data_IF_042691180151
#
_entry.id   IF_042691180151
#
_cell.length_a   1.000
_cell.length_b   1.000
_cell.length_c   1.000
_cell.angle_alpha   90.00
_cell.angle_beta   90.00
_cell.angle_gamma   90.00
#
_symmetry.space_group_name_H-M   'P 1'
#
loop_
_entity.id
_entity.type
_entity.pdbx_description
1 polymer ?
#
# COMPACT_ATOMS: atom_id res chain seq x y z
N UNK A 1 0.54 -2.71 7.38
CA UNK A 1 1.59 -2.30 8.51
C UNK A 1 1.02 -3.26 9.78
N UNK A 2 0.13 -3.00 10.00
CA UNK A 2 -0.38 -3.94 11.85
C UNK A 2 -1.30 -4.96 11.74
N UNK A 3 -1.49 -5.04 10.26
CA UNK A 3 -2.67 -6.38 10.38
C UNK A 3 -2.30 -7.62 9.41
N UNK A 4 -1.19 -7.31 8.08
CA UNK A 4 -0.61 -7.64 7.68
C UNK A 4 0.40 -8.62 8.13
N UNK A 5 0.51 -9.80 8.60
CA UNK A 5 1.38 -10.70 9.26
C UNK A 5 2.30 -11.32 7.90
N UNK A 6 1.87 -11.15 6.68
CA UNK A 6 2.69 -12.03 5.67
C UNK A 6 4.30 -10.99 5.33
N UNK A 7 4.76 -9.67 5.92
CA UNK A 7 5.83 -8.92 5.85
C UNK A 7 6.29 -8.36 6.68
N UNK A 8 7.15 -7.03 7.02
CA UNK A 8 7.86 -6.82 7.95
C UNK A 8 7.24 -5.24 8.30
N UNK A 9 6.34 -4.88 8.43
CA UNK A 9 5.64 -4.28 9.16
C UNK A 9 6.45 -2.87 8.63
N UNK A 10 6.94 -1.99 9.29
CA UNK A 10 7.78 -1.15 9.16
C UNK A 10 9.29 -1.36 8.78
N UNK A 11 9.74 -2.33 8.96
CA UNK A 11 10.92 -3.28 8.70
C UNK A 11 11.07 -3.32 7.31
N UNK A 12 9.83 -3.03 6.58
CA UNK A 12 9.31 -3.35 4.73
C UNK A 12 8.52 -3.97 4.58
N UNK A 13 8.47 -4.45 2.98
CA UNK A 13 7.85 -5.06 2.37
C UNK A 13 7.48 -5.34 0.88
N UNK A 14 6.82 -6.50 0.61
CA UNK A 14 6.80 -6.77 -1.06
C UNK A 14 5.68 -6.05 -1.94
N UNK A 15 5.56 -5.54 -2.42
CA UNK A 15 4.32 -4.50 -3.05
C UNK A 15 3.26 -5.91 -3.78
N UNK A 16 4.13 -7.42 -3.78
CA UNK A 16 3.26 -8.45 -4.51
C UNK A 16 2.20 -8.59 -3.02
N UNK A 17 2.55 -8.88 -2.06
CA UNK A 17 2.59 -9.12 -0.80
C UNK A 17 0.73 -8.00 -0.74
N UNK A 18 1.29 -7.11 -0.79
CA UNK A 18 0.87 -5.74 -0.35
C UNK A 18 -0.78 -5.75 -1.14
N UNK A 19 -0.47 -5.97 -2.64
CA UNK A 19 -1.71 -6.46 -3.60
C UNK A 19 -2.62 -7.75 -3.07
N UNK A 20 -1.26 -8.71 -3.26
CA UNK A 20 -2.16 -10.02 -2.78
C UNK A 20 -3.06 -9.76 -1.38
N UNK A 21 -3.14 -8.78 -0.44
CA UNK A 21 -3.43 -8.99 1.03
C UNK A 21 -4.72 -8.17 0.85
N UNK A 22 -4.63 -7.39 -0.27
CA UNK A 22 -5.57 -6.63 -0.71
C UNK A 22 -6.98 -7.07 -1.55
N UNK A 23 -6.75 -7.51 -2.20
CA UNK A 23 -7.35 -8.81 -2.88
C UNK A 23 -7.90 -9.74 -2.22
N UNK A 24 -7.00 -10.68 -1.42
CA UNK A 24 -8.04 -11.99 0.08
C UNK A 24 -7.83 -11.88 0.89
N UNK A 25 -7.27 -10.61 1.62
CA UNK A 25 -8.08 -10.24 2.65
C UNK A 25 -8.72 -8.74 2.96
N UNK A 26 -8.44 -7.61 1.94
CA UNK A 26 -8.90 -6.57 2.14
C UNK A 26 -8.70 -5.33 3.20
N UNK A 27 -8.91 -4.05 3.14
CA UNK A 27 -8.10 -3.35 3.78
C UNK A 27 -9.45 -2.34 4.45
N UNK A 28 -9.29 -1.62 5.15
CA UNK A 28 -10.54 -0.56 6.11
C UNK A 28 -9.73 0.85 6.00
N UNK A 29 -10.80 2.06 5.55
CA UNK A 29 -10.70 2.82 5.74
C UNK A 29 -9.32 3.38 6.41
N UNK A 30 -9.15 4.86 6.60
CA UNK A 30 -7.84 5.90 7.37
C UNK A 30 -9.06 5.77 8.25
N UNK A 31 -10.23 6.26 8.29
CA UNK A 31 -11.14 6.66 9.27
C UNK A 31 -11.37 5.21 10.47
N UNK A 32 -11.81 3.92 9.53
CA UNK A 32 -11.70 3.40 10.89
C UNK A 32 -10.21 2.99 11.30
N UNK A 33 -9.22 2.95 10.59
CA UNK A 33 -7.73 2.00 11.24
C UNK A 33 -6.82 3.52 10.56
N UNK A 34 -6.88 4.87 11.72
CA UNK A 34 -6.14 6.16 11.15
C UNK A 34 -4.43 5.22 11.26
N UNK A 35 -3.84 5.92 10.13
CA UNK A 35 -2.15 5.86 9.91
C UNK A 35 -1.56 6.25 11.20
N UNK A 36 -0.73 5.32 11.98
CA UNK A 36 -0.48 5.44 13.52
C UNK A 36 1.78 4.87 13.24
N UNK A 37 1.81 4.33 12.22
CA UNK A 37 3.08 3.77 12.30
C UNK A 37 4.20 5.10 11.39
N UNK A 38 3.96 6.12 11.49
CA UNK A 38 5.05 7.51 11.12
C UNK A 38 6.16 7.08 11.55
N UNK A 39 6.05 6.90 12.67
CA UNK A 39 7.54 7.09 13.94
C UNK A 39 8.20 5.74 13.65
N UNK A 40 7.88 4.96 12.66
CA UNK A 40 8.30 3.22 12.63
C UNK A 40 8.47 2.68 13.28
N UNK A 41 7.49 2.48 14.07
CA UNK A 41 6.91 1.25 14.89
C UNK A 41 5.33 1.53 14.81
N UNK A 42 4.75 0.45 14.43
CA UNK A 42 3.13 -0.32 13.84
C UNK A 42 2.65 -0.70 15.11
N UNK A 43 1.33 0.04 15.54
CA UNK A 43 0.33 0.00 17.19
C UNK A 43 -0.09 -1.75 16.35
N UNK A 44 -0.29 -2.23 17.46
CA UNK A 44 -1.28 -3.75 17.10
C UNK A 44 -2.07 -3.46 16.46
N UNK A 45 -2.53 -4.68 15.61
CA UNK A 45 -3.79 -4.43 14.45
C UNK A 45 -5.09 -4.93 16.05
N UNK A 46 -5.85 -3.93 16.24
CA UNK A 46 -6.81 -4.19 17.47
C UNK A 46 -8.58 -4.50 16.55
N UNK A 47 -8.36 -4.92 15.29
CA UNK A 47 -9.45 -5.03 14.18
C UNK A 47 -10.81 -4.34 14.74
N UNK A 48 -10.68 -3.45 15.29
CA UNK A 48 -11.93 -2.47 15.50
C UNK A 48 -11.71 -0.88 15.12
N UNK A 49 -12.74 -0.59 14.75
CA UNK A 49 -12.90 0.71 13.96
C UNK A 49 -13.20 1.57 14.92
N UNK A 50 -12.13 2.95 14.60
CA UNK A 50 -12.33 4.06 15.76
C UNK A 50 -13.54 5.09 15.30
N UNK A 51 -14.10 5.03 14.14
CA UNK A 51 -15.28 5.35 13.75
C UNK A 51 -16.61 5.21 13.95
N UNK A 52 -16.26 3.74 14.86
CA UNK A 52 -17.56 3.08 15.14
C UNK A 52 -18.22 1.80 14.49
N UNK A 53 -17.78 1.66 12.70
CA UNK A 53 -17.86 0.68 11.93
C UNK A 53 -17.13 -0.39 12.30
N UNK A 54 -18.47 -1.66 11.71
CA UNK A 54 -17.94 -2.91 11.87
C UNK A 54 -16.51 -3.08 11.07
N UNK A 55 -15.44 -3.99 11.66
CA UNK A 55 -14.09 -4.02 10.83
C UNK A 55 -14.35 -4.90 9.96
N UNK A 56 -15.02 -6.02 10.25
CA UNK A 56 -15.00 -7.00 8.60
C UNK A 56 -15.97 -6.71 7.89
N UNK A 57 -17.45 -5.71 8.14
CA UNK A 57 -17.71 -4.79 6.98
C UNK A 57 -17.40 -4.10 6.11
N UNK A 58 -17.01 -3.49 6.86
CA UNK A 58 -15.54 -1.65 6.21
C UNK A 58 -14.63 -2.51 5.66
N UNK A 59 -14.25 -3.60 5.36
CA UNK A 59 -13.17 -3.97 4.48
C UNK A 59 -13.40 -4.17 3.11
N UNK A 60 -12.78 -3.17 2.51
CA UNK A 60 -12.87 -3.18 0.95
C UNK A 60 -11.65 -4.00 0.38
N UNK A 61 -11.67 -4.97 -1.14
CA UNK A 61 -11.07 -5.40 -1.25
C UNK A 61 -10.84 -5.44 -2.80
N UNK A 62 -9.76 -5.32 -3.48
CA UNK A 62 -9.52 -5.35 -5.13
C UNK A 62 -10.29 -6.75 -5.82
N UNK A 63 -10.64 -6.29 -6.75
CA UNK A 63 -11.37 -7.76 -7.78
C UNK A 63 -10.39 -8.28 -8.32
N UNK A 64 -9.15 -7.85 -8.93
CA UNK A 64 -7.94 -8.58 -9.34
C UNK A 64 -6.65 -7.67 -8.95
N UNK A 65 -5.78 -8.60 -9.02
CA UNK A 65 -4.10 -8.01 -9.53
C UNK A 65 -3.62 -8.19 -10.12
N UNK A 66 -2.23 -7.75 -10.76
CA UNK A 66 -1.61 -8.51 -11.55
C UNK A 66 -0.55 -7.74 -11.75
N UNK A 67 0.52 -8.13 -11.98
CA UNK A 67 1.75 -7.41 -12.68
C UNK A 67 2.19 -6.57 -13.96
N UNK A 68 2.83 -5.48 -13.71
CA UNK A 68 2.69 -4.72 -15.10
C UNK A 68 4.15 -4.50 -15.21
N UNK A 69 4.49 -4.91 -16.61
CA UNK A 69 6.11 -4.96 -17.43
C UNK A 69 6.23 -3.93 -18.22
N UNK A 70 7.19 -3.25 -18.00
CA UNK A 70 7.82 -2.41 -19.51
C UNK A 70 7.01 -0.99 -19.52
N UNK A 71 8.12 0.17 -19.76
CA UNK A 71 7.18 1.15 -19.97
C UNK A 71 5.67 1.62 -21.03
N UNK A 72 5.92 1.16 -21.87
CA UNK A 72 4.91 0.90 -22.70
C UNK A 72 3.44 0.37 -22.01
N UNK A 73 3.43 -0.57 -21.21
CA UNK A 73 2.57 -1.39 -20.56
C UNK A 73 2.21 -0.57 -18.84
N UNK A 74 2.84 0.04 -18.87
CA UNK A 74 2.65 1.25 -17.33
C UNK A 74 2.06 2.42 -18.31
N UNK A 75 2.82 2.92 -19.22
CA UNK A 75 1.91 4.32 -19.57
C UNK A 75 0.00 3.83 -19.92
N UNK A 76 -0.15 2.60 -20.31
CA UNK A 76 -1.27 1.98 -21.34
C UNK A 76 -2.26 2.53 -19.86
N UNK A 77 -1.36 1.56 -18.86
CA UNK A 77 -2.68 1.53 -17.65
C UNK A 77 -3.10 2.95 -16.82
N UNK A 78 -1.89 3.61 -16.84
CA UNK A 78 -2.23 4.96 -15.84
C UNK A 78 -2.95 5.73 -16.82
N UNK A 79 -3.08 5.74 -18.32
CA UNK A 79 -3.95 6.40 -19.18
C UNK A 79 -5.27 5.53 -18.95
N UNK A 80 -5.37 4.55 -18.58
CA UNK A 80 -6.72 3.51 -19.17
C UNK A 80 -7.30 2.93 -17.80
N UNK A 81 -6.52 3.40 -16.31
CA UNK A 81 -6.97 2.57 -15.10
C UNK A 81 -6.53 3.59 -14.26
N UNK A 82 -6.04 4.55 -14.13
CA UNK A 82 -5.35 5.31 -13.08
C UNK A 82 -3.94 4.88 -12.28
N UNK A 83 -3.52 5.70 -11.32
CA UNK A 83 -2.15 5.74 -10.99
C UNK A 83 -1.80 4.08 -10.23
N UNK A 84 -0.80 3.72 -10.78
CA UNK A 84 -0.12 2.17 -10.31
C UNK A 84 1.28 2.60 -9.10
N UNK A 85 1.38 1.31 -9.14
CA UNK A 85 2.58 1.10 -7.93
C UNK A 85 3.94 0.62 -8.32
N UNK A 86 4.92 1.38 -8.35
CA UNK A 86 6.33 0.86 -8.73
C UNK A 86 7.39 0.71 -7.53
N UNK A 87 8.24 0.57 -7.16
CA UNK A 87 9.35 0.22 -6.99
C UNK A 87 10.68 0.52 -7.64
N UNK A 88 11.62 1.30 -6.95
CA UNK A 88 12.98 1.90 -7.90
C UNK A 88 14.17 1.99 -6.84
N UNK A 89 14.94 1.53 -7.08
CA UNK A 89 16.48 1.89 -6.12
C UNK A 89 16.64 3.09 -5.97
N UNK A 90 16.56 3.43 -4.57
CA UNK A 90 16.27 4.72 -4.10
C UNK A 90 18.21 4.82 -3.62
N UNK A 91 19.03 6.13 -4.05
CA UNK A 91 20.15 6.26 -4.23
C UNK A 91 20.47 7.63 -3.34
N UNK A 92 21.67 7.84 -2.60
CA UNK A 92 21.78 9.03 -1.64
C UNK A 92 20.98 10.71 -2.40
N UNK A 93 21.78 10.68 -3.67
CA UNK A 93 21.35 11.77 -4.13
C UNK A 93 19.86 12.26 -4.68
N UNK A 94 19.07 11.05 -4.26
CA UNK A 94 17.55 11.21 -4.62
C UNK A 94 17.18 11.78 -3.23
N UNK A 95 17.61 11.60 -1.90
CA UNK A 95 17.15 12.30 -0.57
C UNK A 95 17.54 13.85 -0.62
N UNK A 96 18.37 14.42 -1.50
CA UNK A 96 18.66 15.59 -1.89
C UNK A 96 17.95 16.38 -3.29
N UNK A 97 17.14 15.53 -4.02
CA UNK A 97 16.16 16.04 -5.46
C UNK A 97 15.46 17.22 -4.81
N UNK A 98 15.17 17.96 -5.74
CA UNK A 98 14.41 19.36 -6.04
C UNK A 98 12.97 19.34 -7.18
N UNK A 99 13.87 19.11 -8.03
CA UNK A 99 13.34 19.24 -9.39
C UNK A 99 14.18 18.94 -10.83
N UNK A 100 13.34 19.41 -11.76
CA UNK A 100 13.92 18.26 -13.14
C UNK A 100 13.91 17.19 -13.43
N UNK A 101 14.63 16.14 -14.07
CA UNK A 101 14.45 14.90 -14.63
C UNK A 101 15.05 14.19 -13.08
N UNK A 102 14.77 13.38 -12.37
CA UNK A 102 16.09 12.77 -11.65
C UNK A 102 16.82 11.58 -11.99
#
# INVERSE_FOLDING_TARGET
>A
VSCDGGDMGCDGGRLASAWSYLKNTGIVSDACFPYAAGNGTAPKCLRKCADGETWSSSKVRASSVYAINGAANMQKEIMTKGPIQVAFQVYKSFMSYKSGVY
#
